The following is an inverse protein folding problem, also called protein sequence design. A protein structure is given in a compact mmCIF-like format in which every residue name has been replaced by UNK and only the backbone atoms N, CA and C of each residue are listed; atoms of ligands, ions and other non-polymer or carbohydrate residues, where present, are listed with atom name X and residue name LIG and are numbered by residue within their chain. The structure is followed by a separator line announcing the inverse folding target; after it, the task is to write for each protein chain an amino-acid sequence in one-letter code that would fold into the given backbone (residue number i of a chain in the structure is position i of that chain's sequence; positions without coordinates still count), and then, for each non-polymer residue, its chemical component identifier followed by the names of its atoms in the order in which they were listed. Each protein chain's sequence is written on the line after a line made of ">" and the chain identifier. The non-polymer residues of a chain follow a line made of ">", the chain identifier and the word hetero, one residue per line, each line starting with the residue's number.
data_IF_153743281254
#
_entry.id   IF_153743281254
#
_cell.length_a   1.000
_cell.length_b   1.000
_cell.length_c   1.000
_cell.angle_alpha   90.00
_cell.angle_beta   90.00
_cell.angle_gamma   90.00
#
_symmetry.space_group_name_H-M   'P 1'
#
loop_
_entity.id
_entity.type
_entity.pdbx_description
1 polymer ?
#
# COMPACT_ATOMS: atom_id res chain seq x y z
N UNK A 1 47.38 37.87 68.25
CA UNK A 1 47.16 37.21 66.79
C UNK A 1 46.14 36.81 66.64
N UNK A 2 45.40 36.45 65.19
CA UNK A 2 44.55 35.82 64.27
C UNK A 2 43.32 35.49 65.64
N UNK A 3 41.86 35.62 64.91
CA UNK A 3 41.22 36.03 63.63
C UNK A 3 39.91 36.04 63.70
N UNK A 4 39.14 37.11 62.89
CA UNK A 4 37.76 37.15 62.60
C UNK A 4 37.24 37.11 61.46
N UNK A 5 37.52 36.23 60.81
CA UNK A 5 37.60 35.80 59.61
C UNK A 5 36.17 34.86 59.03
N UNK A 6 36.34 33.45 60.00
CA UNK A 6 35.47 32.64 60.14
C UNK A 6 33.96 32.37 59.91
N UNK A 7 33.71 33.50 60.83
CA UNK A 7 32.07 34.01 61.29
C UNK A 7 31.14 34.40 59.87
N UNK A 8 31.76 35.09 59.42
CA UNK A 8 31.14 36.04 57.99
C UNK A 8 30.65 34.77 56.98
N UNK A 9 31.77 34.15 56.81
CA UNK A 9 31.65 32.72 55.81
C UNK A 9 30.69 31.99 55.81
N UNK A 10 30.55 31.74 57.16
CA UNK A 10 29.44 30.53 57.40
C UNK A 10 28.03 31.67 57.58
N UNK A 11 27.46 32.83 57.55
CA UNK A 11 26.74 33.29 57.52
C UNK A 11 26.24 33.38 55.98
N UNK A 12 26.79 33.62 55.39
CA UNK A 12 26.93 33.77 53.84
C UNK A 12 26.33 32.50 53.37
N UNK A 13 27.12 31.40 53.66
CA UNK A 13 27.27 30.13 53.40
C UNK A 13 25.41 29.16 53.68
N UNK A 14 25.12 30.01 54.98
CA UNK A 14 23.89 29.38 55.38
C UNK A 14 22.52 30.19 54.55
N UNK A 15 22.84 31.55 54.13
CA UNK A 15 21.68 32.66 53.36
C UNK A 15 21.32 31.53 52.09
N UNK A 16 22.49 30.86 51.08
CA UNK A 16 22.58 30.54 50.34
C UNK A 16 22.17 28.96 50.40
N UNK A 17 22.55 27.90 51.15
CA UNK A 17 21.70 27.06 51.61
C UNK A 17 20.30 27.14 51.70
N UNK A 18 19.71 28.05 52.25
CA UNK A 18 18.34 28.65 52.84
C UNK A 18 17.61 29.12 51.51
N UNK A 19 18.59 29.73 50.51
CA UNK A 19 18.02 29.91 49.25
C UNK A 19 17.97 28.84 48.39
N UNK A 20 19.04 27.65 48.00
CA UNK A 20 18.40 26.72 47.55
C UNK A 20 17.61 25.74 48.12
N UNK A 21 17.03 25.94 49.47
CA UNK A 21 15.90 25.13 50.01
C UNK A 21 14.34 25.39 49.52
N UNK A 22 14.73 26.98 49.44
CA UNK A 22 13.61 27.69 48.88
C UNK A 22 13.02 27.44 47.67
N UNK A 23 14.54 27.26 46.63
CA UNK A 23 14.20 27.04 45.07
C UNK A 23 13.79 25.69 44.99
N UNK A 24 14.36 24.72 45.54
CA UNK A 24 13.90 22.97 45.97
C UNK A 24 12.03 22.56 46.18
N UNK A 25 11.94 23.24 47.05
CA UNK A 25 10.11 23.61 47.41
C UNK A 25 9.35 24.05 45.85
N UNK A 26 9.64 24.96 45.24
CA UNK A 26 8.85 25.37 43.90
C UNK A 26 9.14 24.27 43.08
N UNK A 27 10.05 23.14 43.02
CA UNK A 27 9.86 22.36 42.04
C UNK A 27 8.81 21.20 42.63
N UNK A 28 8.84 20.62 43.89
CA UNK A 28 8.28 19.69 44.20
C UNK A 28 6.63 19.77 44.72
N UNK A 29 6.35 20.76 44.87
CA UNK A 29 4.64 21.40 44.26
C UNK A 29 3.82 20.63 43.05
N UNK A 30 4.42 20.15 42.13
CA UNK A 30 3.49 20.01 41.52
C UNK A 30 2.22 19.13 41.76
N UNK A 31 0.66 19.05 41.86
CA UNK A 31 -0.03 18.82 42.11
C UNK A 31 -0.17 17.37 41.36
N UNK A 32 -0.59 16.29 41.73
CA UNK A 32 -0.55 15.40 40.28
C UNK A 32 -1.93 15.78 39.91
N UNK A 33 -1.44 16.44 38.72
CA UNK A 33 -2.58 16.63 37.82
C UNK A 33 -3.06 15.02 37.49
N UNK A 34 -4.50 15.29 37.39
CA UNK A 34 -5.12 13.78 37.51
C UNK A 34 -5.01 13.52 35.77
N UNK A 35 -4.39 12.28 35.67
CA UNK A 35 -4.15 11.69 34.45
C UNK A 35 -5.48 12.34 33.27
N UNK A 36 -4.72 12.89 32.71
CA UNK A 36 -5.98 13.20 31.68
C UNK A 36 -6.86 12.21 31.20
N UNK A 37 -7.68 11.82 31.50
CA UNK A 37 -8.94 10.78 31.04
C UNK A 37 -8.52 10.45 29.76
N UNK A 38 -7.98 9.30 29.83
CA UNK A 38 -7.93 9.00 27.96
C UNK A 38 -8.43 8.98 26.85
N UNK A 39 -7.87 9.84 25.91
CA UNK A 39 -8.78 10.55 24.88
C UNK A 39 -9.85 9.24 24.38
N UNK A 40 -10.82 9.53 24.56
CA UNK A 40 -11.79 8.37 24.02
C UNK A 40 -11.28 8.66 22.25
N UNK A 41 -10.45 7.88 22.14
CA UNK A 41 -10.02 7.64 20.61
C UNK A 41 -11.41 6.96 20.04
N UNK A 42 -12.20 7.95 18.81
CA UNK A 42 -13.19 7.77 18.44
C UNK A 42 -12.73 6.85 16.94
N UNK A 43 -12.83 6.06 16.88
CA UNK A 43 -12.35 5.22 16.03
C UNK A 43 -13.28 5.60 14.25
N UNK A 44 -12.77 5.61 13.21
CA UNK A 44 -13.50 6.08 12.05
C UNK A 44 -14.13 5.60 11.33
N UNK A 45 -15.48 5.93 11.06
CA UNK A 45 -16.81 5.08 10.84
C UNK A 45 -16.65 4.58 9.45
N UNK A 46 -17.15 3.66 8.59
CA UNK A 46 -17.03 3.35 7.17
C UNK A 46 -17.26 4.41 5.93
N UNK A 47 -17.85 5.34 6.80
CA UNK A 47 -18.11 6.57 5.62
C UNK A 47 -17.14 7.94 5.65
N UNK A 48 -15.95 7.77 7.01
CA UNK A 48 -15.21 8.67 7.22
C UNK A 48 -14.16 7.54 6.37
N UNK A 49 -13.89 6.45 6.56
CA UNK A 49 -13.02 5.95 5.76
C UNK A 49 -12.80 6.26 3.98
N UNK A 50 -14.35 6.19 3.75
CA UNK A 50 -14.59 5.94 2.11
C UNK A 50 -14.25 7.92 1.66
N UNK A 51 -14.57 8.75 2.45
CA UNK A 51 -14.41 10.20 2.29
C UNK A 51 -13.06 10.32 2.25
N UNK A 52 -12.25 9.46 3.16
CA UNK A 52 -11.00 10.16 3.50
C UNK A 52 -9.80 9.29 2.13
N UNK A 53 -10.39 7.88 1.70
CA UNK A 53 -10.13 7.19 0.42
C UNK A 53 -9.88 8.47 -0.44
N UNK A 54 -10.51 8.96 -0.26
CA UNK A 54 -10.73 10.08 -2.11
C UNK A 54 -9.83 11.01 -1.48
N UNK A 55 -9.09 11.66 -0.13
CA UNK A 55 -8.10 12.46 -0.01
C UNK A 55 -7.16 12.66 -0.56
N UNK A 56 -6.33 13.64 0.09
CA UNK A 56 -4.43 13.34 -0.52
C UNK A 56 -4.01 12.78 1.12
N UNK A 57 -3.19 12.56 0.42
CA UNK A 57 -2.16 11.74 1.80
C UNK A 57 -1.71 12.59 3.31
N UNK A 58 -1.83 13.65 2.96
CA UNK A 58 -1.69 14.74 3.97
C UNK A 58 -2.49 14.60 4.89
N UNK A 59 -3.66 15.01 4.36
CA UNK A 59 -4.67 15.15 5.22
C UNK A 59 -5.79 13.70 5.87
N UNK A 60 -5.02 12.72 5.29
CA UNK A 60 -5.19 11.79 5.61
C UNK A 60 -4.29 11.25 6.80
N UNK A 61 -3.26 11.66 6.83
CA UNK A 61 -2.24 11.40 7.93
C UNK A 61 -2.43 12.25 9.09
N UNK A 62 -2.93 13.73 8.68
CA UNK A 62 -3.90 14.67 9.60
C UNK A 62 -4.72 13.76 10.63
N UNK A 63 -5.50 13.14 9.75
CA UNK A 63 -7.02 12.84 10.28
C UNK A 63 -6.63 11.47 10.69
N UNK A 64 -6.16 11.03 10.63
CA UNK A 64 -5.68 9.39 11.12
C UNK A 64 -4.50 9.15 12.49
N UNK A 65 -3.61 10.76 12.32
CA UNK A 65 -3.02 11.49 13.78
C UNK A 65 -3.14 10.65 15.05
N UNK A 66 -3.09 9.52 15.79
CA UNK A 66 -3.24 9.22 16.86
C UNK A 66 -4.26 8.08 16.70
N UNK A 67 -4.88 7.73 16.04
CA UNK A 67 -5.96 6.30 15.55
C UNK A 67 -5.01 5.28 14.59
N UNK A 68 -3.91 5.37 15.23
CA UNK A 68 -3.15 4.12 14.12
C UNK A 68 -3.59 2.38 14.83
N UNK A 69 -4.34 2.94 16.21
CA UNK A 69 -4.63 1.78 16.90
C UNK A 69 -5.90 0.96 16.25
N UNK A 70 -6.76 1.51 15.88
CA UNK A 70 -8.02 1.18 15.07
C UNK A 70 -8.35 0.48 13.92
N UNK A 71 -9.44 -0.74 13.58
CA UNK A 71 -9.45 -1.35 12.90
C UNK A 71 -9.59 -0.48 11.14
N UNK A 72 -10.35 0.38 11.90
CA UNK A 72 -10.46 1.15 10.53
C UNK A 72 -9.69 2.17 9.68
N UNK A 73 -8.23 2.44 10.30
CA UNK A 73 -7.15 3.29 9.68
C UNK A 73 -6.77 2.03 9.18
N UNK A 74 -6.56 0.91 9.82
CA UNK A 74 -5.49 -0.18 8.95
C UNK A 74 -6.85 -0.56 7.35
N UNK A 75 -7.45 -0.96 7.82
CA UNK A 75 -8.47 -1.31 6.74
C UNK A 75 -8.76 0.47 5.03
N UNK A 76 -8.65 1.20 6.08
CA UNK A 76 -8.06 2.60 4.81
C UNK A 76 -6.64 2.27 4.19
N UNK A 77 -5.74 1.44 5.09
CA UNK A 77 -4.40 1.75 4.82
C UNK A 77 -4.06 0.98 3.41
N UNK A 78 -4.94 -0.58 3.83
CA UNK A 78 -5.31 -1.45 3.01
C UNK A 78 -5.47 -1.19 1.55
N UNK A 79 -7.13 -0.16 1.50
CA UNK A 79 -7.41 0.57 0.39
C UNK A 79 -7.17 1.05 -0.41
N UNK A 80 -5.91 1.75 0.45
CA UNK A 80 -4.99 2.48 -0.81
C UNK A 80 -3.90 2.04 -1.78
N UNK A 81 -3.73 0.86 -0.45
CA UNK A 81 -2.39 -0.07 -1.25
C UNK A 81 -3.44 -0.76 -2.40
N UNK A 82 -4.25 -0.91 -2.14
CA UNK A 82 -4.77 -1.74 -3.63
C UNK A 82 -5.11 -1.08 -4.10
N UNK A 83 -5.47 0.29 -4.65
CA UNK A 83 -5.43 1.47 -5.59
C UNK A 83 -3.83 1.41 -6.28
N UNK A 84 -3.02 1.56 -5.55
CA UNK A 84 -1.44 1.52 -5.96
C UNK A 84 -0.90 0.12 -6.33
N UNK A 85 -1.64 -1.22 -5.82
CA UNK A 85 -1.21 -2.16 -6.69
C UNK A 85 -1.17 -2.71 -7.66
N UNK A 86 -0.13 -2.37 -8.74
CA UNK A 86 -0.12 -3.16 -10.06
C UNK A 86 0.46 -4.38 -10.15
N UNK A 87 0.79 -4.83 -9.04
CA UNK A 87 1.41 -6.30 -9.22
C UNK A 87 0.66 -7.73 -8.35
N UNK A 88 0.47 -8.58 -9.37
CA UNK A 88 -0.39 -9.61 -8.62
C UNK A 88 0.47 -10.54 -7.14
N UNK A 89 1.60 -9.90 -7.33
CA UNK A 89 1.98 -10.51 -5.54
C UNK A 89 1.67 -9.99 -4.83
N UNK A 90 1.65 -8.74 -5.20
CA UNK A 90 1.13 -7.35 -4.05
C UNK A 90 -0.70 -7.67 -3.58
N UNK A 91 -0.90 -8.00 -4.82
CA UNK A 91 -2.74 -8.21 -4.50
C UNK A 91 -3.07 -9.73 -4.01
N UNK A 92 -1.84 -10.36 -3.80
CA UNK A 92 -2.01 -11.40 -3.19
C UNK A 92 -1.92 -11.08 -1.88
N UNK A 93 -0.77 -10.32 -1.28
CA UNK A 93 -0.53 -9.99 0.00
C UNK A 93 -1.69 -9.17 0.80
N UNK A 94 -2.05 -8.43 -0.03
CA UNK A 94 -3.20 -7.66 0.42
C UNK A 94 -4.69 -8.06 0.48
N UNK A 95 -4.59 -9.22 -0.38
CA UNK A 95 -5.65 -10.37 0.20
C UNK A 95 -5.68 -10.89 1.20
N UNK A 96 -4.56 -11.38 1.79
CA UNK A 96 -4.42 -12.01 2.99
C UNK A 96 -4.56 -10.65 4.09
N UNK A 97 -4.12 -9.78 3.92
CA UNK A 97 -4.16 -8.67 4.78
C UNK A 97 -5.85 -8.26 5.21
N UNK A 98 -6.30 -8.49 4.09
CA UNK A 98 -7.46 -8.17 5.03
C UNK A 98 -8.61 -9.04 5.25
N UNK A 99 -8.30 -10.31 4.65
CA UNK A 99 -8.69 -11.54 5.35
C UNK A 99 -8.45 -11.59 6.74
N UNK A 100 -7.07 -11.43 7.52
CA UNK A 100 -6.53 -11.26 8.38
C UNK A 100 -7.33 -9.97 9.43
N UNK A 101 -7.82 -8.75 8.76
CA UNK A 101 -8.74 -7.92 9.70
C UNK A 101 -10.16 -8.29 9.75
N UNK A 102 -10.34 -8.76 8.98
CA UNK A 102 -11.83 -9.39 8.57
C UNK A 102 -12.04 -10.53 9.64
N UNK A 103 -10.58 -11.54 10.03
CA UNK A 103 -10.83 -12.53 11.33
C UNK A 103 -11.15 -11.91 12.42
N UNK A 104 -10.41 -10.47 12.41
CA UNK A 104 -10.39 -9.39 13.51
C UNK A 104 -11.62 -8.31 13.82
N UNK A 105 -12.77 -9.24 13.76
CA UNK A 105 -13.78 -8.83 13.30
C UNK A 105 -14.32 -7.78 14.77
N UNK A 106 -13.67 -8.15 15.90
CA UNK A 106 -14.18 -6.81 17.18
C UNK A 106 -13.82 -5.54 17.24
N UNK A 107 -12.68 -5.81 15.75
CA UNK A 107 -12.49 -3.80 16.14
C UNK A 107 -12.88 -3.20 14.68
N UNK A 108 -13.52 -3.55 13.89
CA UNK A 108 -14.49 -2.93 13.01
C UNK A 108 -15.98 -3.14 13.02
N UNK A 109 -16.51 -1.39 12.82
CA UNK A 109 -17.69 -1.38 12.43
C UNK A 109 -18.29 -2.16 11.40
N UNK A 110 -19.36 -2.98 11.77
CA UNK A 110 -20.23 -3.68 10.40
C UNK A 110 -20.36 -3.22 9.35
N UNK A 111 -20.22 -1.87 9.31
CA UNK A 111 -20.48 -1.25 7.75
C UNK A 111 -18.64 -1.28 6.77
N UNK A 112 -17.59 -1.27 7.86
CA UNK A 112 -16.33 -1.66 7.21
C UNK A 112 -16.04 -2.66 7.07
N UNK A 113 -17.07 -4.05 7.79
CA UNK A 113 -16.88 -5.09 7.44
C UNK A 113 -17.17 -5.65 6.00
N UNK A 114 -18.28 -4.89 5.92
CA UNK A 114 -19.09 -5.17 4.80
C UNK A 114 -18.00 -4.28 3.18
N UNK A 115 -17.39 -3.66 3.63
CA UNK A 115 -16.41 -2.63 2.75
C UNK A 115 -15.33 -3.47 2.51
N UNK A 116 -14.84 -4.02 3.56
CA UNK A 116 -13.70 -5.03 3.55
C UNK A 116 -13.55 -5.94 2.47
N UNK A 117 -14.92 -7.19 2.76
CA UNK A 117 -15.72 -8.08 1.75
C UNK A 117 -16.11 -7.60 0.49
N UNK A 118 -16.33 -6.34 0.34
CA UNK A 118 -16.94 -5.87 -1.41
C UNK A 118 -15.39 -6.24 -1.82
N UNK A 119 -14.40 -5.28 -1.44
CA UNK A 119 -13.13 -5.67 -1.55
C UNK A 119 -12.30 -6.73 -1.62
N UNK A 120 -12.88 -7.72 -0.82
CA UNK A 120 -12.11 -9.08 -1.24
C UNK A 120 -12.85 -9.51 -2.67
N UNK A 121 -13.77 -9.39 -2.89
CA UNK A 121 -14.45 -10.06 -3.91
C UNK A 121 -14.33 -9.45 -4.94
N UNK A 122 -14.03 -7.87 -5.18
CA UNK A 122 -13.16 -7.33 -6.56
C UNK A 122 -11.62 -7.28 -6.92
N UNK A 123 -11.16 -7.61 -5.56
CA UNK A 123 -9.60 -8.38 -5.73
C UNK A 123 -10.07 -10.03 -6.35
N UNK A 124 -10.57 -10.62 -6.29
CA UNK A 124 -10.73 -12.01 -6.72
C UNK A 124 -11.04 -12.03 -8.48
N UNK A 125 -12.57 -11.20 -8.49
CA UNK A 125 -12.80 -10.70 -10.14
C UNK A 125 -11.71 -10.28 -10.88
N UNK A 126 -10.73 -9.44 -10.34
CA UNK A 126 -10.03 -8.72 -11.15
C UNK A 126 -8.57 -9.81 -11.21
N UNK A 127 -8.58 -10.73 -10.62
CA UNK A 127 -8.01 -11.87 -11.01
C UNK A 127 -8.22 -12.85 -11.93
N UNK A 128 -9.70 -13.77 -12.14
CA UNK A 128 -10.36 -14.35 -12.94
C UNK A 128 -10.16 -13.65 -14.45
N UNK A 129 -10.36 -12.23 -14.42
CA UNK A 129 -10.09 -11.52 -15.32
C UNK A 129 -8.56 -11.21 -15.73
N UNK A 130 -7.95 -11.31 -15.05
CA UNK A 130 -6.23 -11.23 -15.73
C UNK A 130 -6.12 -12.36 -15.89
N UNK A 131 -6.30 -13.49 -15.50
CA UNK A 131 -6.36 -15.35 -15.80
C UNK A 131 -6.59 -15.10 -17.20
N UNK A 132 -7.43 -14.96 -17.54
CA UNK A 132 -8.65 -14.75 -18.64
C UNK A 132 -7.90 -14.06 -19.98
N UNK A 133 -7.66 -12.93 -19.45
CA UNK A 133 -6.61 -11.99 -20.19
C UNK A 133 -5.58 -12.57 -20.95
N UNK A 134 -4.72 -13.32 -19.78
CA UNK A 134 -3.34 -14.19 -20.10
C UNK A 134 -4.03 -15.26 -21.25
N UNK A 135 -4.71 -15.96 -20.93
CA UNK A 135 -5.15 -17.12 -21.71
C UNK A 135 -5.74 -16.78 -23.73
N UNK A 136 -6.08 -15.60 -23.40
CA UNK A 136 -6.71 -14.62 -24.60
C UNK A 136 -5.39 -14.33 -25.47
N UNK A 137 -4.54 -13.66 -24.50
CA UNK A 137 -3.04 -13.54 -25.04
C UNK A 137 -2.45 -14.72 -25.84
N UNK A 138 -2.56 -15.73 -24.79
CA UNK A 138 -1.97 -17.16 -25.18
C UNK A 138 -2.74 -17.21 -26.78
N UNK A 139 -3.93 -17.36 -26.85
CA UNK A 139 -4.46 -18.08 -27.65
C UNK A 139 -4.34 -16.67 -29.44
N UNK A 140 -4.08 -15.67 -28.72
CA UNK A 140 -4.05 -14.79 -30.10
C UNK A 140 -2.09 -15.08 -30.66
N UNK A 141 -1.33 -15.05 -29.69
CA UNK A 141 0.04 -15.94 -29.86
C UNK A 141 0.32 -17.09 -31.18
N UNK A 142 -0.58 -18.16 -30.60
CA UNK A 142 -0.64 -19.04 -31.18
C UNK A 142 -1.68 -18.95 -32.31
N UNK A 143 -2.27 -18.21 -32.37
CA UNK A 143 -3.04 -17.36 -34.11
C UNK A 143 -2.36 -16.46 -35.00
N UNK A 144 -1.37 -16.06 -34.03
CA UNK A 144 -0.07 -15.29 -35.15
C UNK A 144 0.33 -16.12 -35.67
N UNK A 145 1.55 -17.36 -34.97
CA UNK A 145 1.78 -18.13 -35.58
C UNK A 145 1.56 -18.99 -36.16
N UNK A 146 0.35 -19.34 -36.42
CA UNK A 146 -0.66 -19.91 -37.57
C UNK A 146 -0.84 -18.81 -38.52
N UNK A 147 -1.15 -17.94 -38.69
CA UNK A 147 -1.22 -16.69 -39.85
C UNK A 147 0.27 -16.95 -40.33
N UNK A 148 1.06 -16.63 -39.47
CA UNK A 148 2.87 -15.83 -40.33
C UNK A 148 2.88 -17.29 -41.07
N UNK A 149 2.91 -18.54 -40.85
CA UNK A 149 3.00 -20.21 -42.01
C UNK A 149 2.08 -20.15 -42.50
N UNK A 150 1.15 -19.78 -42.51
CA UNK A 150 0.27 -19.25 -43.74
C UNK A 150 0.76 -18.65 -44.56
N UNK A 151 1.05 -17.08 -44.21
CA UNK A 151 1.76 -16.62 -45.18
C UNK A 151 3.35 -17.03 -45.89
N UNK A 152 3.64 -17.36 -44.70
CA UNK A 152 5.26 -18.37 -45.51
C UNK A 152 4.86 -19.52 -46.34
N UNK A 153 3.75 -20.59 -46.85
CA UNK A 153 3.17 -20.90 -47.52
C UNK A 153 2.76 -20.63 -48.81
N UNK A 154 1.79 -19.30 -48.66
CA UNK A 154 1.59 -18.49 -49.91
C UNK A 154 2.40 -17.79 -50.25
N UNK A 155 3.70 -17.03 -49.84
CA UNK A 155 4.38 -17.16 -50.47
C UNK A 155 5.55 -17.70 -51.37
N UNK A 156 5.48 -18.95 -50.72
CA UNK A 156 6.40 -19.98 -51.24
C UNK A 156 5.66 -20.41 -52.21
N UNK A 157 4.29 -20.63 -52.43
CA UNK A 157 3.56 -20.60 -53.44
C UNK A 157 3.53 -20.09 -54.75
N UNK A 158 3.60 -18.90 -54.55
CA UNK A 158 4.01 -17.75 -55.06
C UNK A 158 5.24 -17.75 -55.93
N UNK A 159 6.38 -17.64 -55.11
CA UNK A 159 7.94 -18.24 -55.64
C UNK A 159 7.56 -19.42 -56.84
N UNK A 160 6.71 -20.33 -56.44
CA UNK A 160 7.07 -21.58 -57.25
C UNK A 160 6.06 -21.06 -58.44
N UNK A 161 4.86 -20.52 -58.43
CA UNK A 161 4.55 -19.95 -59.41
C UNK A 161 4.73 -19.09 -60.47
N UNK A 162 5.89 -18.18 -60.20
CA UNK A 162 6.95 -17.56 -60.46
C UNK A 162 7.48 -18.38 -61.53
N UNK A 163 8.05 -19.54 -60.61
CA UNK A 163 9.78 -19.75 -61.32
C UNK A 163 9.02 -21.04 -62.33
N UNK A 164 7.60 -21.40 -62.26
CA UNK A 164 6.94 -22.09 -63.76
C UNK A 164 6.61 -21.25 -64.57
N UNK A 165 5.79 -20.07 -64.48
CA UNK A 165 5.55 -18.96 -65.12
C UNK A 165 7.07 -18.55 -66.08
N UNK A 166 7.89 -18.76 -64.93
CA UNK A 166 9.54 -18.55 -66.21
C UNK A 166 9.79 -19.30 -66.73
N UNK A 167 9.71 -20.69 -66.33
CA UNK A 167 9.94 -21.93 -67.60
C UNK A 167 8.36 -22.52 -68.44
N UNK A 168 8.13 -21.46 -69.32
CA UNK A 168 7.34 -21.70 -69.86
C UNK A 168 7.96 -22.76 -71.79
N UNK A 169 7.94 -23.85 -71.90
CA UNK A 169 8.72 -24.66 -73.08
C UNK A 169 10.15 -24.33 -73.58
N UNK A 170 10.60 -25.39 -72.96
CA UNK A 170 11.51 -25.86 -73.62
C UNK A 170 11.93 -27.38 -74.11
N UNK A 171 10.52 -27.42 -74.19
CA UNK A 171 9.65 -29.32 -74.87
C UNK A 171 9.15 -29.08 -76.06
N UNK A 172 9.35 -28.28 -77.10
CA UNK A 172 9.10 -28.96 -78.29
C UNK A 172 10.12 -29.54 -78.74
N UNK A 173 10.42 -30.82 -78.82
CA UNK A 173 11.12 -31.66 -79.30
C UNK A 173 12.12 -31.27 -80.74
N UNK A 174 13.37 -30.30 -80.73
CA UNK A 174 14.22 -31.00 -81.47
C UNK A 174 14.63 -32.50 -81.13
N UNK A 175 14.67 -33.54 -82.12
CA UNK A 175 15.25 -34.12 -82.98
C UNK A 175 15.22 -35.48 -83.36
N UNK A 176 15.88 -36.04 -84.74
CA UNK A 176 15.89 -35.44 -85.98
C UNK A 176 14.87 -35.60 -87.05
#
# INVERSE_FOLDING_TARGET
>A
MKTPRLFIHNARRLLWICGLLALSACAHQRPPVAAPAAPIILCPDANQILLLLNQTRELQTLALAGRESCGGSRLLALLQQTQAAESRADAQKLQAQLESLLAKADALDPASQGLARLQLQQLQERRKLAEALERQQAQNRDLQKRYDDLSGKLNALREVERELQLKPSKTKGSQP
#
